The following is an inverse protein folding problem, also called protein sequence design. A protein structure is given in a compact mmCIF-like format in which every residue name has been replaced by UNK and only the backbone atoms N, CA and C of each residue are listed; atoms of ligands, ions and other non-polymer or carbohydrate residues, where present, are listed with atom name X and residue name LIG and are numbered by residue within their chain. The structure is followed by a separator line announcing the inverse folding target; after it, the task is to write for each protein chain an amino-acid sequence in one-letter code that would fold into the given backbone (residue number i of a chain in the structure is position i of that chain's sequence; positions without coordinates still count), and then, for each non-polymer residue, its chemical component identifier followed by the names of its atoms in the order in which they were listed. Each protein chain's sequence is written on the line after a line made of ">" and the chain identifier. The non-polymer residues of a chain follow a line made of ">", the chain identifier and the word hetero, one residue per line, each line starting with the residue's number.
data_IF_213170495975
#
_entry.id   IF_213170495975
#
_cell.length_a   1.000
_cell.length_b   1.000
_cell.length_c   1.000
_cell.angle_alpha   90.00
_cell.angle_beta   90.00
_cell.angle_gamma   90.00
#
_symmetry.space_group_name_H-M   'P 1'
#
loop_
_entity.id
_entity.type
_entity.pdbx_description
1 polymer ?
#
# COMPACT_ATOMS: atom_id res chain seq x y z
N UNK A 1 -4.96 7.42 4.24
CA UNK A 1 -4.62 6.08 4.90
C UNK A 1 -4.23 5.69 6.17
N UNK A 2 -4.57 4.68 7.14
CA UNK A 2 -4.09 4.56 8.27
C UNK A 2 -3.30 3.15 8.06
N UNK A 3 -2.46 2.80 8.94
CA UNK A 3 -1.35 1.59 9.36
C UNK A 3 -2.48 0.20 9.67
N UNK A 4 -3.56 1.03 10.85
CA UNK A 4 -4.25 -0.24 11.13
C UNK A 4 -5.31 -0.47 10.58
N UNK A 5 -6.14 0.65 9.69
CA UNK A 5 -7.19 0.08 9.31
C UNK A 5 -7.30 -0.79 7.99
N UNK A 6 -5.73 -0.43 7.55
CA UNK A 6 -5.12 -1.00 5.93
C UNK A 6 -4.97 -2.50 6.80
N UNK A 7 -4.37 -2.67 7.58
CA UNK A 7 -3.96 -3.91 8.31
C UNK A 7 -5.31 -4.95 8.20
N UNK A 8 -6.53 -4.04 8.76
CA UNK A 8 -7.75 -4.65 9.04
C UNK A 8 -8.49 -5.05 8.04
N UNK A 9 -8.38 -4.54 7.07
CA UNK A 9 -9.03 -4.26 5.34
C UNK A 9 -8.24 -5.47 5.19
N UNK A 10 -7.14 -5.61 4.95
CA UNK A 10 -6.32 -6.57 4.49
C UNK A 10 -7.02 -8.08 5.16
N UNK A 11 -6.97 -8.47 6.37
CA UNK A 11 -7.57 -9.34 6.94
C UNK A 11 -8.68 -9.53 6.48
N UNK A 12 -9.62 -8.72 6.74
CA UNK A 12 -11.04 -8.67 6.16
C UNK A 12 -11.20 -9.12 4.76
N UNK A 13 -10.36 -8.76 3.32
CA UNK A 13 -10.18 -9.45 2.14
C UNK A 13 -9.64 -10.27 2.11
N UNK A 14 -8.42 -10.93 2.69
CA UNK A 14 -7.81 -12.15 2.77
C UNK A 14 -8.98 -13.20 3.08
N UNK A 15 -10.22 -12.74 4.43
CA UNK A 15 -10.96 -13.85 4.55
C UNK A 15 -12.26 -14.10 3.60
N UNK A 16 -12.58 -12.84 2.81
CA UNK A 16 -13.35 -13.02 1.44
C UNK A 16 -13.27 -13.12 0.03
N UNK A 17 -11.83 -13.22 0.02
CA UNK A 17 -11.23 -13.11 -1.11
C UNK A 17 -11.41 -14.39 -2.63
N UNK A 18 -12.23 -14.36 -3.62
CA UNK A 18 -12.65 -15.60 -3.76
C UNK A 18 -10.36 -16.30 -4.96
N UNK A 19 -10.07 -14.81 -4.80
CA UNK A 19 -8.51 -14.92 -5.64
C UNK A 19 -7.53 -15.29 -4.31
N UNK A 20 -7.12 -16.56 -3.39
CA UNK A 20 -6.66 -16.25 -2.23
C UNK A 20 -4.88 -15.99 -2.75
N UNK A 21 -4.34 -15.32 -2.01
CA UNK A 21 -2.82 -15.46 -2.35
C UNK A 21 -2.02 -16.39 -1.19
N UNK A 22 -0.67 -16.89 -1.39
CA UNK A 22 -0.07 -17.71 -0.32
C UNK A 22 0.17 -16.79 0.68
N UNK A 23 0.24 -17.56 2.24
CA UNK A 23 0.76 -16.94 3.27
C UNK A 23 2.18 -16.45 3.75
N UNK A 24 3.08 -16.49 2.37
CA UNK A 24 4.21 -16.04 1.80
C UNK A 24 4.28 -14.50 0.94
N UNK A 25 3.26 -14.38 0.42
CA UNK A 25 2.62 -13.61 -0.45
C UNK A 25 1.95 -12.35 0.61
N UNK A 26 0.86 -13.30 1.82
CA UNK A 26 0.63 -11.70 2.50
C UNK A 26 1.64 -11.22 4.03
N UNK A 27 2.60 -12.04 3.90
CA UNK A 27 3.71 -11.92 4.52
C UNK A 27 4.81 -10.79 4.10
N UNK A 28 4.75 -10.98 2.82
CA UNK A 28 5.09 -9.80 1.71
C UNK A 28 5.18 -8.55 2.10
N UNK A 29 3.33 -8.77 1.71
CA UNK A 29 2.14 -7.36 1.81
C UNK A 29 2.19 -6.86 3.13
N UNK A 30 2.38 -7.53 4.33
CA UNK A 30 2.45 -7.09 5.61
C UNK A 30 4.07 -6.09 5.78
N UNK A 31 5.38 -6.87 5.35
CA UNK A 31 6.40 -6.34 5.43
C UNK A 31 6.15 -4.41 4.79
N UNK A 32 5.74 -4.86 3.22
CA UNK A 32 5.65 -3.32 2.50
C UNK A 32 4.30 -2.50 3.05
N UNK A 33 4.16 -3.13 3.90
CA UNK A 33 2.74 -2.24 4.71
C UNK A 33 3.60 -1.61 5.46
N UNK A 34 4.27 -1.90 5.98
CA UNK A 34 5.28 -1.23 8.02
C UNK A 34 6.68 -0.83 7.13
N UNK A 35 6.88 -1.50 5.68
CA UNK A 35 8.16 -0.39 4.92
C UNK A 35 7.44 0.96 4.56
N UNK A 36 6.33 0.96 4.09
CA UNK A 36 5.72 2.28 3.73
C UNK A 36 5.48 3.15 4.36
N UNK A 37 4.62 2.73 5.93
CA UNK A 37 4.67 3.46 6.96
C UNK A 37 5.47 3.96 7.71
N UNK A 38 6.71 3.16 7.66
CA UNK A 38 8.10 4.02 7.99
C UNK A 38 8.95 4.86 7.41
N UNK A 39 8.09 4.87 5.85
CA UNK A 39 8.99 6.22 5.26
C UNK A 39 7.72 7.09 4.97
N UNK A 40 6.63 7.01 5.61
CA UNK A 40 5.78 8.25 5.52
C UNK A 40 6.45 9.77 5.80
N UNK A 41 6.11 10.36 5.61
CA UNK A 41 5.88 12.20 5.57
C UNK A 41 5.21 13.04 6.58
N UNK A 42 5.96 13.84 7.40
CA UNK A 42 5.35 14.39 7.98
C UNK A 42 4.81 15.87 7.08
N UNK A 43 3.94 16.53 7.77
CA UNK A 43 3.31 17.81 7.00
C UNK A 43 2.99 18.78 8.10
N UNK A 44 3.19 19.60 7.89
CA UNK A 44 3.14 21.02 8.25
C UNK A 44 2.19 20.95 9.36
N UNK A 45 1.31 20.17 9.38
CA UNK A 45 -0.01 20.20 10.07
C UNK A 45 -0.13 18.97 11.07
N UNK A 46 0.99 18.59 11.00
CA UNK A 46 1.16 17.35 12.11
C UNK A 46 1.20 15.91 11.45
N UNK A 47 0.34 15.91 10.25
CA UNK A 47 -0.33 14.63 10.13
C UNK A 47 1.14 13.48 9.15
N UNK A 48 1.26 12.12 8.93
CA UNK A 48 2.15 11.71 8.59
C UNK A 48 1.17 10.79 7.08
N UNK A 49 1.96 11.49 6.09
CA UNK A 49 1.58 11.30 4.88
C UNK A 49 2.51 9.93 4.22
N UNK A 50 1.70 8.66 3.73
CA UNK A 50 2.33 7.76 2.59
C UNK A 50 2.61 7.87 1.70
N UNK A 51 3.65 7.37 1.25
CA UNK A 51 4.17 7.59 0.20
C UNK A 51 3.68 6.47 -1.01
N UNK A 52 3.31 7.62 -1.84
CA UNK A 52 3.06 5.91 -2.82
C UNK A 52 3.69 5.29 -3.81
N UNK A 53 5.04 5.84 -2.90
CA UNK A 53 6.24 5.01 -4.28
C UNK A 53 7.72 5.03 -2.94
N UNK A 54 7.68 3.64 -3.09
CA UNK A 54 8.83 4.01 -2.03
C UNK A 54 9.47 2.59 -2.41
N UNK A 55 10.89 2.29 -2.06
CA UNK A 55 11.81 1.03 -2.81
C UNK A 55 12.18 0.20 -1.43
N UNK A 56 12.39 -0.89 -1.91
CA UNK A 56 12.74 -2.33 -1.08
C UNK A 56 14.24 -2.63 -2.14
N UNK A 57 15.24 -2.62 -0.92
CA UNK A 57 16.79 -3.71 -1.84
C UNK A 57 15.86 -4.83 -1.95
N UNK A 58 16.18 -6.00 -3.07
CA UNK A 58 16.12 -7.22 -2.95
C UNK A 58 16.75 -8.14 -1.71
N UNK A 59 17.73 -7.74 -1.22
CA UNK A 59 18.79 -8.32 -0.32
C UNK A 59 17.70 -8.31 1.30
N UNK A 60 17.25 -7.53 1.20
CA UNK A 60 16.36 -7.37 2.63
C UNK A 60 15.18 -7.97 2.70
N UNK A 61 14.34 -8.21 1.28
CA UNK A 61 12.95 -9.06 1.54
C UNK A 61 13.47 -10.47 1.22
N UNK A 62 14.52 -10.92 0.56
CA UNK A 62 15.17 -11.91 1.03
C UNK A 62 15.80 -12.98 2.46
N UNK A 63 16.56 -11.61 3.26
CA UNK A 63 16.55 -11.69 4.41
C UNK A 63 15.85 -11.70 5.35
N UNK A 64 14.84 -11.09 5.74
CA UNK A 64 13.73 -10.88 6.35
C UNK A 64 12.86 -11.82 6.27
N UNK A 65 11.92 -11.82 4.88
CA UNK A 65 11.41 -13.34 4.88
C UNK A 65 11.66 -14.69 4.46
N UNK A 66 13.08 -14.67 4.86
CA UNK A 66 14.08 -16.31 4.74
C UNK A 66 13.88 -17.04 3.60
N UNK A 67 14.14 -16.13 2.44
CA UNK A 67 13.04 -16.73 1.17
C UNK A 67 14.33 -16.35 0.13
N UNK A 68 14.24 -17.16 -1.12
CA UNK A 68 15.18 -16.78 -2.21
C UNK A 68 14.15 -15.50 -3.20
N UNK A 69 15.04 -14.88 -4.04
CA UNK A 69 14.81 -14.13 -5.04
C UNK A 69 13.37 -14.23 -5.51
N UNK A 70 13.34 -15.65 -6.44
CA UNK A 70 12.90 -16.12 -7.48
C UNK A 70 11.17 -16.27 -6.68
N UNK A 71 11.18 -16.36 -5.42
CA UNK A 71 10.11 -16.61 -4.67
C UNK A 71 9.60 -15.52 -4.11
N UNK A 72 10.20 -14.57 -3.77
CA UNK A 72 9.45 -13.14 -4.15
C UNK A 72 9.18 -12.39 -5.05
N UNK A 73 9.61 -12.77 -6.02
CA UNK A 73 9.05 -12.52 -7.37
C UNK A 73 7.87 -12.95 -7.84
N UNK A 74 7.69 -14.52 -7.60
CA UNK A 74 6.59 -15.04 -7.30
C UNK A 74 5.22 -14.44 -6.37
N UNK A 75 5.66 -14.32 -5.08
CA UNK A 75 4.84 -13.58 -4.00
C UNK A 75 4.23 -12.01 -4.36
N UNK A 76 5.33 -11.28 -5.51
CA UNK A 76 4.93 -10.00 -5.99
C UNK A 76 3.59 -10.35 -6.60
N UNK A 77 4.25 -11.16 -7.98
CA UNK A 77 2.67 -11.58 -9.10
C UNK A 77 1.75 -11.75 -8.60
N UNK A 78 1.55 -12.65 -7.71
CA UNK A 78 0.63 -12.99 -6.42
C UNK A 78 -0.34 -11.47 -6.28
N UNK A 79 0.51 -10.68 -5.49
CA UNK A 79 -0.23 -9.51 -4.89
C UNK A 79 -0.65 -8.82 -5.96
N UNK A 80 0.16 -8.41 -7.32
CA UNK A 80 -0.20 -7.52 -8.27
C UNK A 80 -1.28 -8.50 -8.88
N UNK A 81 -1.75 -9.60 -8.74
CA UNK A 81 -2.91 -10.03 -10.23
C UNK A 81 -4.09 -9.59 -9.14
N UNK A 82 -3.87 -9.85 -7.49
CA UNK A 82 -4.96 -9.59 -6.50
C UNK A 82 -4.85 -7.51 -6.49
N UNK A 83 -4.55 -6.98 -6.75
CA UNK A 83 -4.71 -5.82 -7.11
C UNK A 83 -4.39 -4.76 -5.69
N UNK A 84 -3.34 -5.80 -5.38
CA UNK A 84 -3.14 -5.11 -3.70
C UNK A 84 -1.18 -4.40 -3.94
N UNK A 85 -0.59 -4.31 -4.75
CA UNK A 85 0.47 -4.09 -4.82
C UNK A 85 0.40 -3.74 -6.53
N UNK A 86 1.23 -2.84 -6.64
CA UNK A 86 2.22 -2.49 -7.88
C UNK A 86 3.53 -2.53 -7.84
N UNK A 87 3.95 -2.86 -8.97
CA UNK A 87 5.56 -3.23 -8.78
C UNK A 87 6.68 -3.09 -10.26
N UNK A 88 7.35 -2.17 -10.12
CA UNK A 88 8.25 -1.64 -10.99
C UNK A 88 9.78 -2.33 -10.83
N UNK A 89 10.34 -3.29 -11.60
CA UNK A 89 11.65 -3.49 -11.59
C UNK A 89 12.83 -2.54 -11.71
N UNK A 90 13.76 -2.21 -11.43
CA UNK A 90 15.24 -2.13 -10.99
C UNK A 90 15.67 -2.01 -12.44
N UNK A 91 15.85 -0.88 -13.30
CA UNK A 91 16.49 -0.69 -14.39
C UNK A 91 17.88 -1.33 -15.36
N UNK A 92 18.80 -1.64 -13.48
CA UNK A 92 19.65 -2.03 -13.97
C UNK A 92 20.07 -2.73 -12.62
N UNK A 93 20.25 -4.22 -12.71
CA UNK A 93 20.74 -5.12 -11.08
C UNK A 93 20.00 -5.45 -10.08
N UNK A 94 20.95 -5.57 -9.26
CA UNK A 94 20.07 -6.06 -7.46
C UNK A 94 20.11 -4.46 -7.22
N UNK A 95 19.44 -3.58 -7.94
CA UNK A 95 19.46 -1.93 -7.66
C UNK A 95 17.89 -2.34 -6.79
N UNK A 96 17.51 -1.16 -5.89
CA UNK A 96 15.95 -1.28 -5.13
C UNK A 96 14.81 -1.47 -5.96
N UNK A 97 14.13 -2.14 -6.08
CA UNK A 97 12.55 -2.40 -6.55
C UNK A 97 11.93 -1.08 -5.94
N UNK A 98 10.87 -0.42 -7.15
CA UNK A 98 10.23 0.35 -6.53
C UNK A 98 8.21 -0.12 -5.95
N UNK A 99 7.90 0.15 -5.25
CA UNK A 99 6.88 -0.43 -4.65
C UNK A 99 5.87 0.38 -4.52
N UNK A 100 4.44 0.20 -4.82
CA UNK A 100 3.32 1.16 -4.68
C UNK A 100 2.27 0.55 -3.73
N UNK A 101 2.00 0.40 -2.37
CA UNK A 101 0.97 -0.02 -1.99
C UNK A 101 -0.18 0.24 -2.58
N UNK A 102 -1.60 -0.36 -2.63
CA UNK A 102 -2.53 -0.13 -3.20
C UNK A 102 -3.66 0.04 -2.11
N UNK A 103 -4.26 0.94 -2.16
CA UNK A 103 -5.46 1.00 -0.75
C UNK A 103 -6.50 0.31 -0.69
N UNK A 104 -6.97 -0.07 0.21
CA UNK A 104 -8.60 -0.35 0.41
C UNK A 104 -9.47 0.65 -0.02
N UNK A 105 -9.22 1.22 0.66
CA UNK A 105 -10.24 2.58 0.72
C UNK A 105 -10.42 3.43 -0.95
N UNK A 106 -11.60 2.98 -1.34
CA UNK A 106 -11.62 3.73 -2.66
C UNK A 106 -11.81 5.39 -2.96
N UNK A 107 -11.76 6.08 -1.85
CA UNK A 107 -11.72 7.45 -1.48
C UNK A 107 -9.98 7.96 -1.35
N UNK A 108 -8.94 7.17 -1.09
CA UNK A 108 -7.99 7.09 -1.29
C UNK A 108 -7.05 6.90 -2.81
N UNK A 109 -6.33 8.43 -2.64
CA UNK A 109 -5.93 8.25 -3.55
C UNK A 109 -4.57 9.59 -4.30
N UNK A 110 -3.28 9.03 -4.65
CA UNK A 110 -2.23 10.14 -4.73
C UNK A 110 -2.54 11.60 -4.84
N UNK A 111 -1.93 12.35 -4.53
CA UNK A 111 -1.78 13.68 -4.50
C UNK A 111 -0.20 13.77 -4.17
N UNK A 112 -0.18 15.62 -5.35
CA UNK A 112 1.46 16.02 -4.82
C UNK A 112 1.65 16.88 -4.21
N UNK A 113 2.56 16.67 -2.99
CA UNK A 113 2.62 17.54 -2.03
C UNK A 113 3.66 18.28 -1.77
N UNK A 114 4.25 18.82 -0.96
CA UNK A 114 5.61 19.32 -0.74
C UNK A 114 5.46 18.89 0.69
N UNK A 115 6.47 18.44 0.79
CA UNK A 115 7.16 17.87 2.47
C UNK A 115 7.83 19.14 3.50
N UNK A 116 8.06 18.70 4.58
CA UNK A 116 8.79 19.77 5.23
C UNK A 116 9.81 20.28 4.47
N UNK A 117 10.84 19.81 4.24
CA UNK A 117 12.18 19.94 3.49
C UNK A 117 12.12 20.83 1.84
N UNK A 118 10.55 21.27 1.53
CA UNK A 118 10.41 21.78 0.38
C UNK A 118 10.37 21.07 -0.84
N UNK A 119 10.83 19.62 -0.91
CA UNK A 119 10.77 18.64 -1.81
C UNK A 119 9.49 17.96 -2.27
N UNK A 120 9.09 17.95 -3.48
CA UNK A 120 7.19 17.64 -3.96
C UNK A 120 7.98 15.81 -3.54
N UNK A 121 6.57 15.10 -3.06
CA UNK A 121 6.44 14.00 -2.71
C UNK A 121 5.05 13.59 -3.28
N UNK A 122 4.86 12.63 -3.97
CA UNK A 122 3.13 12.07 -4.29
C UNK A 122 3.01 11.25 -2.97
N UNK A 123 2.32 11.08 -2.25
CA UNK A 123 1.60 10.99 -1.05
C UNK A 123 -0.20 10.26 -1.05
N UNK A 124 -0.18 9.38 -0.24
CA UNK A 124 -1.64 9.23 -0.66
C UNK A 124 -2.56 10.04 0.60
N UNK A 125 -3.40 10.89 0.22
CA UNK A 125 -4.52 11.60 0.49
C UNK A 125 -5.94 10.94 0.47
N UNK A 126 -7.22 11.27 1.74
CA UNK A 126 -8.42 10.97 2.17
C UNK A 126 -9.32 11.89 0.66
N UNK A 127 -9.24 11.60 -0.40
CA UNK A 127 -10.22 12.29 -1.17
C UNK A 127 -11.67 12.26 -0.81
N UNK A 128 -12.28 13.50 -0.23
CA UNK A 128 -14.19 13.69 -0.20
C UNK A 128 -14.80 12.83 -1.13
N UNK A 129 -15.32 11.85 -0.88
CA UNK A 129 -16.36 11.35 -2.09
C UNK A 129 -17.76 12.42 -2.38
N UNK A 130 -18.05 13.07 -3.47
CA UNK A 130 -19.02 13.93 -3.68
C UNK A 130 -19.95 12.53 -3.02
N UNK A 131 -21.14 13.99 -2.26
CA UNK A 131 -21.67 13.52 -1.24
C UNK A 131 -22.87 12.54 -2.21
N UNK A 132 -22.67 10.89 -2.02
CA UNK A 132 -23.90 10.88 -2.58
C UNK A 132 -24.82 11.27 -2.13
N UNK A 133 -25.51 11.81 -2.86
CA UNK A 133 -27.42 12.63 -2.43
C UNK A 133 -27.88 11.16 -1.45
N UNK A 134 -28.04 11.48 -0.27
CA UNK A 134 -28.63 10.39 0.52
C UNK A 134 -30.12 10.61 0.05
N UNK A 135 -30.21 8.91 0.04
CA UNK A 135 -31.88 8.67 -0.26
C UNK A 135 -32.55 9.43 1.00
N UNK A 136 -33.28 9.72 0.72
CA UNK A 136 -34.57 10.07 2.00
C UNK A 136 -34.79 8.64 2.36
N UNK A 137 -34.69 9.45 3.96
CA UNK A 137 -34.93 8.76 5.26
C UNK A 137 -35.79 7.99 5.16
N UNK A 138 -36.40 7.40 4.67
CA UNK A 138 -37.73 6.06 4.50
C UNK A 138 -37.48 6.06 5.91
N UNK A 139 -38.66 6.63 7.15
CA UNK A 139 -39.11 6.55 8.11
C UNK A 139 -39.70 5.48 8.01
N UNK A 140 -39.04 4.21 8.51
CA UNK A 140 -40.29 2.94 8.73
C UNK A 140 -40.95 3.23 9.89
N UNK A 141 -42.07 2.79 10.23
CA UNK A 141 -43.26 3.01 11.13
C UNK A 141 -42.76 2.42 12.35
#
# INVERSE_FOLDING_TARGET
>A
MNFFKELEAFFEWMGETETPISHSAALLWIYLLWRNNACALPTLQGQWLWRVQFYVRPELLERTLHTTYRNVARYRVELVNAGRLSYQNARRGRSPGQYTMLPFAPNVGPEALTDLTGRPATVYVVKDLPEADSPPVDNCP
#
